data_IF_128960672592
#
_entry.id   IF_128960672592
#
_cell.length_a   1.000
_cell.length_b   1.000
_cell.length_c   1.000
_cell.angle_alpha   90.00
_cell.angle_beta   90.00
_cell.angle_gamma   90.00
#
_symmetry.space_group_name_H-M   'P 1'
#
loop_
_entity.id
_entity.type
_entity.pdbx_description
1 polymer ?
#
# COMPACT_ATOMS: atom_id res chain seq x y z
N UNK A 1 -18.21 -1.89 -2.78
CA UNK A 1 -16.80 -2.58 -2.36
C UNK A 1 -15.93 -2.04 -2.53
N UNK A 2 -15.19 -0.64 -1.55
CA UNK A 2 -14.34 0.10 -1.68
C UNK A 2 -13.41 -0.52 -1.31
N UNK A 3 -12.46 -0.17 -2.20
CA UNK A 3 -10.74 -0.66 -1.99
C UNK A 3 -9.81 0.49 -1.81
N UNK A 4 -8.86 0.66 -0.87
CA UNK A 4 -7.99 1.56 -1.19
C UNK A 4 -6.57 0.86 -0.58
N UNK A 5 -5.38 1.51 -1.86
CA UNK A 5 -4.12 0.28 -2.31
C UNK A 5 -3.34 1.96 -1.42
N UNK A 6 -2.26 1.49 -0.87
CA UNK A 6 -1.09 2.36 -0.06
C UNK A 6 -0.39 1.23 -0.66
N UNK A 7 0.67 1.61 -2.25
CA UNK A 7 1.68 0.90 -2.92
C UNK A 7 2.93 1.70 -2.41
N UNK A 8 4.24 0.33 -2.81
CA UNK A 8 5.51 1.82 -2.57
C UNK A 8 5.67 2.37 -3.18
N UNK A 9 5.95 2.27 -4.51
CA UNK A 9 6.91 3.00 -5.66
C UNK A 9 5.42 3.64 -6.55
N UNK A 10 5.95 4.53 -6.94
CA UNK A 10 5.28 5.53 -8.19
C UNK A 10 4.71 5.34 -9.23
N UNK A 11 5.08 4.59 -9.88
CA UNK A 11 4.89 4.28 -11.09
C UNK A 11 4.21 2.64 -11.70
N UNK A 12 5.60 1.54 -11.10
CA UNK A 12 5.25 0.28 -11.71
C UNK A 12 4.14 0.03 -10.66
N UNK A 13 3.86 -0.02 -9.66
CA UNK A 13 2.72 -0.96 -8.90
C UNK A 13 1.17 -0.24 -9.38
N UNK A 14 1.16 1.30 -9.15
CA UNK A 14 -0.18 2.13 -9.79
C UNK A 14 -0.68 1.27 -10.96
N UNK A 15 0.35 1.08 -12.19
CA UNK A 15 -0.04 0.41 -12.82
C UNK A 15 -0.41 -0.99 -13.37
N UNK A 16 0.21 -1.54 -12.41
CA UNK A 16 -0.38 -3.38 -11.98
C UNK A 16 -0.79 -3.83 -11.56
N UNK A 17 -1.09 -3.06 -10.28
CA UNK A 17 -2.57 -3.05 -9.39
C UNK A 17 -3.96 -2.72 -9.94
N UNK A 18 -3.58 -1.61 -11.07
CA UNK A 18 -4.62 -0.75 -11.75
C UNK A 18 -5.49 -1.81 -12.69
N UNK A 19 -4.43 -2.23 -13.53
CA UNK A 19 -4.64 -3.10 -14.71
C UNK A 19 -5.21 -4.78 -14.48
N UNK A 20 -4.56 -5.17 -13.26
CA UNK A 20 -5.20 -6.53 -12.42
C UNK A 20 -6.34 -6.20 -12.11
N UNK A 21 -7.12 -5.55 -11.20
CA UNK A 21 -8.41 -5.19 -10.73
C UNK A 21 -9.23 -4.92 -11.72
N UNK A 22 -8.69 -4.02 -12.98
CA UNK A 22 -9.65 -3.75 -14.36
C UNK A 22 -10.28 -5.26 -14.27
N UNK A 23 -9.19 -5.94 -14.69
CA UNK A 23 -9.31 -6.87 -15.17
C UNK A 23 -10.54 -8.41 -14.38
N UNK A 24 -10.04 -8.45 -12.94
CA UNK A 24 -10.71 -9.23 -11.94
C UNK A 24 -11.90 -8.84 -11.61
N UNK A 25 -12.48 -7.09 -11.47
CA UNK A 25 -13.31 -6.47 -10.66
C UNK A 25 -13.52 -5.93 -12.34
N UNK A 26 -14.21 -5.95 -13.32
CA UNK A 26 -14.68 -4.87 -14.58
C UNK A 26 -15.66 -3.68 -14.24
N UNK A 27 -16.57 -3.51 -13.09
CA UNK A 27 -17.12 -2.97 -12.91
C UNK A 27 -16.78 -1.86 -11.90
N UNK A 28 -14.98 -2.12 -11.33
CA UNK A 28 -14.27 -1.00 -10.33
C UNK A 28 -13.99 0.66 -11.02
N UNK A 29 -14.48 1.57 -10.12
CA UNK A 29 -14.09 2.86 -10.47
C UNK A 29 -13.19 3.19 -9.82
N UNK A 30 -12.08 3.48 -10.61
CA UNK A 30 -10.99 4.59 -10.22
C UNK A 30 -11.12 5.66 -9.96
N UNK A 31 -10.65 5.78 -8.33
CA UNK A 31 -11.05 7.68 -8.20
C UNK A 31 -9.78 8.06 -7.16
N UNK A 32 -9.23 9.30 -7.39
CA UNK A 32 -8.49 9.97 -6.74
C UNK A 32 -8.19 10.45 -5.18
N UNK A 33 -9.66 10.75 -5.06
CA UNK A 33 -10.03 11.43 -3.37
C UNK A 33 -11.00 10.63 -2.72
N UNK A 34 -10.35 10.61 -1.73
CA UNK A 34 -11.36 9.36 -0.76
C UNK A 34 -12.93 10.06 -0.38
N UNK A 35 -13.42 11.05 -0.47
CA UNK A 35 -14.56 11.46 -0.69
C UNK A 35 -15.41 10.87 -2.25
N UNK A 36 -14.89 10.41 -3.08
CA UNK A 36 -15.59 10.02 -4.38
C UNK A 36 -14.96 8.15 -4.52
N UNK A 37 -15.12 7.96 -2.94
CA UNK A 37 -15.12 6.35 -2.99
C UNK A 37 -16.59 6.17 -2.61
N UNK A 38 -17.32 6.07 -3.49
CA UNK A 38 -18.85 5.47 -3.21
C UNK A 38 -19.55 4.08 -3.56
N UNK A 39 -19.45 3.18 -4.62
CA UNK A 39 -19.89 1.91 -4.45
C UNK A 39 -18.75 1.74 -5.60
N UNK A 40 -18.01 0.04 -5.43
CA UNK A 40 -17.10 -0.58 -5.57
C UNK A 40 -15.93 0.17 -6.59
N UNK A 41 -15.38 1.70 -5.70
CA UNK A 41 -14.74 1.99 -6.22
C UNK A 41 -13.26 2.01 -5.71
N UNK A 42 -12.09 2.43 -6.19
CA UNK A 42 -10.68 2.03 -5.93
C UNK A 42 -10.01 3.09 -5.95
N UNK A 43 -9.32 3.46 -4.83
CA UNK A 43 -8.21 4.11 -5.21
C UNK A 43 -6.85 3.76 -4.29
N UNK A 44 -5.87 4.06 -5.47
CA UNK A 44 -4.57 3.77 -5.23
C UNK A 44 -3.19 4.77 -5.19
N UNK A 45 -2.98 4.62 -3.97
CA UNK A 45 -1.66 5.71 -3.44
C UNK A 45 -0.43 5.39 -3.01
N UNK A 46 0.25 5.72 -3.84
CA UNK A 46 1.74 5.67 -4.21
C UNK A 46 2.65 6.23 -2.40
N UNK A 47 3.49 5.35 -2.28
CA UNK A 47 4.39 6.01 -1.00
C UNK A 47 5.53 6.36 -1.51
N UNK A 48 5.77 6.36 -2.80
CA UNK A 48 7.01 6.89 -3.27
C UNK A 48 8.03 6.90 -2.63
N UNK A 49 8.59 5.20 -2.48
CA UNK A 49 9.66 4.58 -1.47
C UNK A 49 8.95 4.27 -0.05
N UNK A 50 9.80 3.25 0.47
CA UNK A 50 9.67 2.77 1.44
C UNK A 50 9.44 4.03 2.49
N UNK A 51 10.73 4.51 2.77
CA UNK A 51 10.47 5.72 3.54
C UNK A 51 9.75 6.23 4.11
N UNK A 52 8.85 6.97 2.65
CA UNK A 52 7.92 7.79 2.42
C UNK A 52 6.58 7.41 3.05
N UNK A 53 6.38 6.11 2.80
CA UNK A 53 5.60 5.16 2.91
C UNK A 53 4.82 5.10 4.49
N UNK A 54 5.96 5.02 5.25
CA UNK A 54 5.89 4.54 6.56
C UNK A 54 6.64 5.41 7.57
N UNK A 55 7.23 6.29 7.54
CA UNK A 55 7.96 7.07 8.27
C UNK A 55 7.63 8.53 7.57
N UNK A 56 7.50 9.52 8.86
CA UNK A 56 7.31 10.78 8.77
C UNK A 56 8.93 11.56 7.67
N UNK A 57 8.16 12.61 7.30
CA UNK A 57 9.37 13.42 6.44
C UNK A 57 10.63 14.14 7.60
N UNK A 58 11.68 13.70 7.73
CA UNK A 58 12.63 14.07 8.56
C UNK A 58 12.97 15.79 8.41
N UNK A 59 11.98 16.15 7.42
CA UNK A 59 12.82 17.86 7.03
C UNK A 59 12.32 18.67 6.94
N UNK A 60 10.75 18.52 7.10
CA UNK A 60 9.65 19.46 7.04
C UNK A 60 8.74 19.12 8.42
N UNK A 61 8.98 18.04 8.87
CA UNK A 61 7.73 17.43 9.67
C UNK A 61 6.79 17.08 9.00
N UNK A 62 5.67 16.11 9.78
CA UNK A 62 4.74 15.53 9.15
C UNK A 62 4.29 14.12 9.12
N UNK A 63 3.17 13.74 8.42
CA UNK A 63 2.83 12.23 8.66
C UNK A 63 3.32 11.31 7.20
N UNK A 64 3.54 9.82 7.66
CA UNK A 64 3.68 9.04 6.43
C UNK A 64 2.59 9.01 5.68
N UNK A 65 3.12 8.14 4.53
CA UNK A 65 1.62 8.35 4.02
C UNK A 65 0.40 7.48 4.64
N UNK A 66 1.07 6.55 5.22
CA UNK A 66 0.01 5.10 5.88
C UNK A 66 -0.44 5.97 7.11
N UNK A 67 0.10 6.89 7.68
CA UNK A 67 -0.55 7.59 8.66
C UNK A 67 -1.95 8.42 7.57
N UNK A 68 -1.83 9.31 6.55
CA UNK A 68 -2.24 9.77 5.81
C UNK A 68 -3.44 8.85 5.12
N UNK A 69 -3.66 7.64 4.95
CA UNK A 69 -4.72 6.83 4.71
C UNK A 69 -5.20 6.34 5.34
N UNK A 70 -4.60 6.50 6.96
CA UNK A 70 -5.66 6.04 8.14
C UNK A 70 -6.09 7.14 9.03
N UNK A 71 -5.96 8.20 8.46
CA UNK A 71 -7.09 9.53 8.85
C UNK A 71 -7.78 9.87 7.59
N UNK A 72 -7.85 8.87 6.10
CA UNK A 72 -8.54 9.46 5.31
C UNK A 72 -9.85 8.15 5.29
N UNK A 73 -9.40 6.87 6.19
CA UNK A 73 -10.26 6.00 6.72
C UNK A 73 -11.25 6.00 7.65
N UNK A 74 -10.31 6.83 8.66
CA UNK A 74 -11.38 7.33 10.50
C UNK A 74 -12.00 8.14 9.66
N UNK A 75 -11.85 9.42 9.15
CA UNK A 75 -12.94 10.39 8.11
C UNK A 75 -14.14 10.10 7.60
N UNK A 76 -13.65 9.46 7.12
CA UNK A 76 -14.76 8.71 5.60
C UNK A 76 -15.22 7.50 5.47
N UNK A 77 -15.15 7.08 6.47
CA UNK A 77 -15.86 5.91 6.95
C UNK A 77 -16.17 4.88 5.68
N UNK A 78 -15.80 5.18 4.78
CA UNK A 78 -16.32 4.32 3.30
C UNK A 78 -15.57 3.42 2.80
N UNK A 79 -14.47 3.05 3.40
CA UNK A 79 -13.39 2.16 2.81
C UNK A 79 -13.73 0.64 3.13
N UNK A 80 -13.79 -0.29 2.53
CA UNK A 80 -14.25 -1.82 3.21
C UNK A 80 -12.72 -2.58 3.26
N UNK A 81 -11.94 -2.42 2.61
CA UNK A 81 -10.54 -2.34 2.42
C UNK A 81 -9.05 -2.23 2.13
N UNK A 82 -8.46 -2.19 3.28
CA UNK A 82 -7.28 -1.33 3.01
C UNK A 82 -6.01 -2.61 3.13
N UNK A 83 -5.26 -2.30 1.68
CA UNK A 83 -4.36 -3.08 1.16
C UNK A 83 -2.50 -2.17 1.36
N UNK A 84 -1.71 -2.97 1.90
CA UNK A 84 -0.59 -2.24 2.37
C UNK A 84 0.26 -3.47 1.32
N UNK A 85 0.92 -2.82 0.28
CA UNK A 85 1.90 -3.63 -1.25
C UNK A 85 3.07 -2.47 -0.59
N UNK A 86 4.59 -3.58 -0.26
CA UNK A 86 5.41 -3.60 0.26
C UNK A 86 6.78 -4.12 -0.67
N UNK A 87 7.51 -3.85 -1.02
CA UNK A 87 8.92 -4.71 -1.10
C UNK A 87 9.35 -5.39 -0.47
N UNK A 88 9.91 -6.51 0.10
CA UNK A 88 10.70 -7.49 1.01
C UNK A 88 12.59 -6.44 0.79
N UNK A 89 12.74 -6.30 -0.69
CA UNK A 89 14.15 -6.17 -1.02
C UNK A 89 14.57 -7.10 -0.43
N UNK A 90 15.60 -6.98 0.12
CA UNK A 90 16.85 -8.15 0.80
C UNK A 90 16.23 -8.68 2.00
N UNK A 91 14.75 -8.22 2.60
CA UNK A 91 14.70 -8.43 3.90
C UNK A 91 13.61 -10.22 3.33
N UNK A 92 13.73 -10.92 4.62
CA UNK A 92 12.56 -12.27 4.68
C UNK A 92 11.12 -11.35 4.58
N UNK A 93 10.19 -12.18 3.92
CA UNK A 93 8.61 -12.04 4.13
C UNK A 93 8.70 -11.58 5.43
N UNK A 94 9.03 -12.42 6.40
CA UNK A 94 8.13 -11.99 7.95
C UNK A 94 8.89 -10.79 8.43
N UNK A 95 10.27 -10.83 8.41
CA UNK A 95 10.28 -9.70 8.69
C UNK A 95 10.05 -8.12 8.48
N UNK A 96 9.66 -8.62 7.30
CA UNK A 96 9.58 -6.74 6.13
C UNK A 96 7.76 -6.99 6.79
N UNK A 97 6.76 -8.47 6.54
CA UNK A 97 5.92 -8.27 7.38
C UNK A 97 5.29 -7.90 8.91
N UNK A 98 5.96 -8.06 9.68
CA UNK A 98 6.16 -7.65 10.95
C UNK A 98 6.40 -6.65 11.29
N UNK A 99 7.28 -6.00 10.52
CA UNK A 99 7.66 -4.42 10.49
C UNK A 99 6.66 -3.45 10.46
N UNK A 100 6.04 -4.00 8.73
CA UNK A 100 4.87 -3.12 8.24
C UNK A 100 3.54 -3.14 9.45
N UNK A 101 3.68 -4.29 9.80
CA UNK A 101 2.13 -4.31 11.10
C UNK A 101 2.60 -3.97 12.41
N UNK A 102 3.52 -3.70 12.52
CA UNK A 102 4.29 -2.99 13.97
C UNK A 102 3.82 -1.63 13.91
N UNK A 103 4.02 -1.15 12.27
CA UNK A 103 4.15 0.19 12.15
C UNK A 103 2.73 0.61 11.83
N UNK A 104 1.74 -0.08 11.49
CA UNK A 104 0.26 0.02 11.51
C UNK A 104 -0.52 0.00 12.80
N UNK A 105 -0.08 -0.89 13.79
CA UNK A 105 -0.99 -0.87 14.71
C UNK A 105 0.25 0.38 15.94
N UNK A 106 0.77 0.63 15.69
CA UNK A 106 1.16 2.00 16.21
C UNK A 106 0.52 3.14 15.75
N UNK A 107 0.30 3.32 14.86
CA UNK A 107 -0.27 4.64 14.05
C UNK A 107 -2.21 4.30 13.90
N UNK A 108 -2.26 2.96 14.23
CA UNK A 108 -4.24 2.68 14.20
C UNK A 108 -4.17 3.39 16.43
N UNK A 109 -3.58 2.96 16.78
CA UNK A 109 -3.23 3.39 18.39
C UNK A 109 -3.60 4.61 18.64
N UNK A 110 -2.17 5.43 18.21
CA UNK A 110 -2.12 7.12 17.69
C UNK A 110 -3.26 7.70 17.34
N UNK A 111 -3.86 7.15 16.20
CA UNK A 111 -5.02 7.86 15.48
C UNK A 111 -6.43 7.38 16.62
N UNK A 112 -6.21 6.47 17.29
CA UNK A 112 -7.99 5.90 18.17
C UNK A 112 -8.44 5.14 16.77
N UNK A 113 -8.03 4.45 16.05
CA UNK A 113 -9.18 3.42 15.09
C UNK A 113 -9.04 2.06 15.56
N UNK A 114 -10.08 2.22 16.69
CA UNK A 114 -10.55 0.61 16.79
C UNK A 114 -11.14 -0.35 16.31
N UNK A 115 -11.76 -1.03 16.83
CA UNK A 115 -12.25 -1.90 16.57
C UNK A 115 -13.95 -1.81 15.74
N UNK A 116 -14.32 -0.74 15.79
CA UNK A 116 -15.64 -0.39 15.55
C UNK A 116 -15.39 -0.09 14.20
N UNK A 117 -14.33 0.35 13.52
CA UNK A 117 -14.09 0.92 12.29
C UNK A 117 -14.05 -0.43 11.36
N UNK A 118 -15.37 -1.10 10.47
CA UNK A 118 -15.62 -2.27 9.54
C UNK A 118 -14.37 -2.73 8.59
N UNK A 119 -13.36 -1.71 8.00
CA UNK A 119 -11.86 -1.39 7.62
C UNK A 119 -11.41 -2.73 7.87
N UNK A 120 -11.00 -3.79 6.85
CA UNK A 120 -10.66 -4.79 7.08
C UNK A 120 -8.92 -4.11 6.26
N UNK A 121 -8.03 -4.66 7.19
CA UNK A 121 -6.14 -4.20 7.01
C UNK A 121 -6.11 -5.74 6.27
N UNK A 122 -5.53 -5.62 4.94
CA UNK A 122 -4.21 -6.25 4.39
C UNK A 122 -2.73 -5.75 3.86
N UNK A 123 -2.33 -6.54 4.97
CA UNK A 123 -0.07 -6.73 3.83
C UNK A 123 -0.04 -7.75 3.48
N UNK A 124 0.31 -6.81 2.08
CA UNK A 124 1.16 -7.59 1.14
C UNK A 124 2.33 -7.47 0.93
N UNK A 125 3.35 -8.27 1.20
CA UNK A 125 4.47 -8.20 0.98
C UNK A 125 5.05 -9.21 -0.21
N UNK A 126 5.68 -8.09 -1.23
CA UNK A 126 6.30 -8.35 -2.63
C UNK A 126 7.90 -9.16 -2.21
N UNK A 127 7.49 -10.32 -2.14
CA UNK A 127 9.04 -11.37 -1.79
C UNK A 127 10.24 -10.59 -3.19
N UNK A 128 11.29 -10.54 -2.57
CA UNK A 128 12.27 -9.63 -3.33
C UNK A 128 11.58 -7.91 -3.72
N UNK A 129 11.12 -8.18 -5.11
CA UNK A 129 10.13 -6.90 -5.02
C UNK A 129 9.28 -6.87 -6.75
N UNK A 130 8.31 -6.06 -7.09
CA UNK A 130 7.70 -6.12 -7.98
C UNK A 130 8.18 -6.16 -9.49
N UNK A 131 9.24 -5.32 -9.60
CA UNK A 131 10.19 -5.46 -10.75
C UNK A 131 10.43 -6.66 -10.80
N UNK A 132 11.22 -7.86 -9.95
CA UNK A 132 11.52 -9.23 -10.04
C UNK A 132 10.61 -9.59 -10.61
N UNK A 133 9.09 -9.39 -10.09
CA UNK A 133 8.12 -10.39 -10.81
C UNK A 133 7.59 -9.89 -12.37
N UNK A 134 7.85 -8.95 -13.12
CA UNK A 134 8.16 -8.60 -13.53
C UNK A 134 9.42 -8.74 -15.18
N UNK A 135 10.44 -9.90 -14.65
CA UNK A 135 11.66 -9.86 -15.05
C UNK A 135 12.20 -8.49 -15.54
N UNK A 136 12.30 -7.70 -14.60
CA UNK A 136 13.23 -6.26 -14.65
C UNK A 136 14.46 -6.31 -15.08
N UNK A 137 14.91 -7.05 -14.24
CA UNK A 137 16.66 -7.64 -14.68
C UNK A 137 16.57 -9.34 -15.64
N UNK A 138 16.81 -9.04 -16.74
CA UNK A 138 16.54 -10.16 -17.75
C UNK A 138 18.31 -10.74 -17.41
N UNK A 139 19.14 -9.87 -17.19
CA UNK A 139 20.90 -9.99 -17.26
C UNK A 139 20.65 -11.00 -16.05
N UNK A 140 21.33 -12.09 -16.33
CA UNK A 140 21.68 -13.46 -15.32
C UNK A 140 23.10 -12.39 -15.37
N UNK A 141 23.58 -12.34 -13.71
CA UNK A 141 24.89 -11.88 -13.45
C UNK A 141 25.89 -13.27 -14.13
N UNK A 142 26.92 -12.45 -15.14
CA UNK A 142 27.76 -13.48 -15.73
C UNK A 142 28.79 -14.27 -14.44
N UNK A 143 28.39 -15.35 -14.42
CA UNK A 143 29.21 -15.78 -13.43
C UNK A 143 30.43 -15.67 -13.61
N UNK A 144 31.49 -14.90 -12.77
CA UNK A 144 32.38 -14.49 -12.77
C UNK A 144 33.08 -16.15 -12.26
N UNK A 145 34.15 -16.09 -13.85
CA UNK A 145 34.76 -17.42 -13.09
C UNK A 145 36.39 -17.54 -12.69
#
# INVERSE_FOLDING_TARGET
MNLLFLVEGGKTEPKVYKAWLSHLFPQINFVDRPEDMTTNSCRIIAGNGYPNMVSAPKIYGGRSRLEECLLDIKKYNNIDHFFICVDSEDDPYQTRFDEIHNKLEDFKTKLGIDQTQATEFHIIVQNCCLETWALGNADIPALHK
#
